data_IF_735781160390
#
_entry.id   IF_735781160390
#
_cell.length_a   1.000
_cell.length_b   1.000
_cell.length_c   1.000
_cell.angle_alpha   90.00
_cell.angle_beta   90.00
_cell.angle_gamma   90.00
#
_symmetry.space_group_name_H-M   'P 1'
#
loop_
_entity.id
_entity.type
_entity.pdbx_description
1 polymer ?
#
# COMPACT_ATOMS: atom_id res chain seq x y z
N UNK A 1 -1.10 0.39 7.80
CA UNK A 1 -1.38 -1.24 7.92
C UNK A 1 -0.13 -1.54 7.04
N UNK A 2 0.87 -2.57 8.00
CA UNK A 2 2.11 -2.85 7.51
C UNK A 2 2.03 -4.29 6.66
N UNK A 3 2.26 -4.78 5.48
CA UNK A 3 2.09 -5.90 4.60
C UNK A 3 2.82 -5.86 3.91
N UNK A 4 3.01 -7.04 3.51
CA UNK A 4 3.82 -7.61 2.31
C UNK A 4 3.07 -6.65 0.82
N UNK A 5 4.39 -6.44 -0.39
CA UNK A 5 3.16 -6.19 -1.27
C UNK A 5 2.66 -7.00 -1.96
N UNK A 6 2.33 -8.32 -2.12
CA UNK A 6 1.91 -9.06 -2.60
C UNK A 6 0.45 -9.02 -2.05
N UNK A 7 0.11 -8.91 -0.82
CA UNK A 7 -0.89 -8.96 -0.14
C UNK A 7 -1.89 -7.56 -0.86
N UNK A 8 -1.03 -6.67 -0.45
CA UNK A 8 -1.45 -5.21 -0.47
C UNK A 8 -2.28 -4.93 -1.93
N UNK A 9 -1.68 -5.46 -2.87
CA UNK A 9 -1.78 -5.63 -4.50
C UNK A 9 -3.66 -6.49 -4.45
N UNK A 10 -3.80 -7.18 -3.46
CA UNK A 10 -5.37 -7.91 -3.70
C UNK A 10 -6.09 -7.30 -2.84
N UNK A 11 -5.76 -6.12 -1.79
CA UNK A 11 -6.50 -5.24 -1.18
C UNK A 11 -7.47 -4.27 -2.16
N UNK A 12 -8.24 -3.72 -1.76
CA UNK A 12 -9.19 -2.64 -2.39
C UNK A 12 -8.43 -1.77 -1.78
N UNK A 13 -8.25 -0.28 -2.40
CA UNK A 13 -7.79 0.69 -1.85
C UNK A 13 -8.94 2.14 -1.80
N UNK A 14 -9.20 2.28 -1.00
CA UNK A 14 -10.10 3.24 -0.53
C UNK A 14 -10.15 4.75 -0.82
N UNK A 15 -8.45 5.01 -1.35
CA UNK A 15 -7.97 6.15 -2.01
C UNK A 15 -7.92 6.14 -3.41
N UNK A 16 -8.22 4.93 -3.94
CA UNK A 16 -7.98 5.12 -5.49
C UNK A 16 -9.55 4.70 -6.55
N UNK A 17 -10.25 6.07 -6.05
CA UNK A 17 -11.79 5.63 -6.66
C UNK A 17 -11.31 6.07 -8.24
N UNK A 18 -12.09 5.17 -9.39
CA UNK A 18 -12.07 5.88 -10.40
C UNK A 18 -13.27 6.87 -10.18
N UNK A 19 -13.51 7.54 -11.30
CA UNK A 19 -14.53 8.63 -11.64
C UNK A 19 -16.11 7.97 -11.73
N UNK A 20 -16.25 6.51 -11.34
CA UNK A 20 -17.22 5.84 -11.55
C UNK A 20 -17.89 5.31 -10.14
N UNK A 21 -16.73 6.09 -9.43
CA UNK A 21 -16.78 5.38 -7.25
C UNK A 21 -16.46 3.84 -7.38
N UNK A 22 -15.93 3.12 -8.77
CA UNK A 22 -15.20 2.05 -7.99
C UNK A 22 -14.18 2.20 -7.82
N UNK A 23 -14.06 1.45 -6.53
CA UNK A 23 -12.64 1.31 -5.54
C UNK A 23 -11.82 0.39 -6.80
N UNK A 24 -10.62 0.88 -6.88
CA UNK A 24 -9.53 -0.35 -7.75
C UNK A 24 -8.45 -0.91 -6.52
N UNK A 25 -7.86 -1.58 -6.87
CA UNK A 25 -7.27 -2.67 -5.95
C UNK A 25 -5.33 -1.55 -5.82
N UNK A 26 -4.76 -1.72 -4.65
CA UNK A 26 -3.78 -1.08 -4.30
C UNK A 26 -2.98 -1.20 -5.83
N UNK A 27 -1.87 -0.63 -6.10
CA UNK A 27 -1.11 -0.65 -6.55
C UNK A 27 0.60 -1.13 -6.29
N UNK A 28 0.95 -1.09 -5.11
CA UNK A 28 1.58 -1.51 -4.49
C UNK A 28 3.43 -0.48 -5.13
N UNK A 29 3.99 -0.72 -5.17
CA UNK A 29 5.51 -0.25 -6.35
C UNK A 29 4.78 1.01 -6.79
N UNK A 30 3.72 0.18 -7.66
CA UNK A 30 3.68 1.66 -8.55
C UNK A 30 2.46 2.48 -8.08
N UNK A 31 2.27 2.74 -6.88
CA UNK A 31 1.33 3.49 -5.97
C UNK A 31 2.33 4.63 -5.34
N UNK A 32 2.60 5.79 -5.92
CA UNK A 32 3.56 7.03 -5.25
C UNK A 32 3.79 6.95 -3.90
N UNK A 33 2.71 6.52 -3.27
CA UNK A 33 2.30 6.62 -1.91
C UNK A 33 2.58 5.31 -1.12
N UNK A 34 2.82 3.88 -1.78
CA UNK A 34 3.64 3.24 -1.12
C UNK A 34 4.87 2.94 -0.77
N UNK A 35 5.37 2.69 0.76
CA UNK A 35 6.32 2.71 1.50
C UNK A 35 6.77 1.39 1.65
N UNK A 36 8.04 0.78 1.42
CA UNK A 36 8.55 -0.60 1.96
C UNK A 36 9.02 0.00 3.39
N UNK A 37 9.11 -0.63 3.95
CA UNK A 37 9.64 -0.93 5.36
C UNK A 37 11.32 -0.67 5.74
N UNK A 38 11.87 -2.04 4.61
CA UNK A 38 13.15 -1.78 4.63
C UNK A 38 13.66 -1.27 2.74
N UNK A 39 13.75 0.37 2.65
CA UNK A 39 13.84 0.42 1.41
C UNK A 39 15.23 -0.06 0.33
N UNK A 40 15.68 -0.52 1.51
CA UNK A 40 17.08 -0.95 0.61
C UNK A 40 16.52 -2.49 -0.46
N UNK A 41 15.42 -3.16 0.44
CA UNK A 41 14.79 -4.15 -0.42
C UNK A 41 13.56 -3.71 -0.84
N UNK A 42 13.06 -4.03 -1.78
CA UNK A 42 11.89 -4.07 -3.14
C UNK A 42 11.61 -4.83 -3.32
N UNK A 43 11.22 -6.19 -2.58
CA UNK A 43 10.74 -7.40 -3.33
C UNK A 43 9.35 -7.31 -3.04
N UNK A 44 8.18 -8.14 -3.85
CA UNK A 44 7.02 -8.12 -4.17
C UNK A 44 6.22 -9.15 -2.47
N UNK A 45 7.25 -9.49 -2.20
CA UNK A 45 7.09 -10.38 -0.52
C UNK A 45 7.67 -9.14 0.33
N UNK A 46 8.04 -8.04 0.18
CA UNK A 46 8.72 -7.56 1.62
C UNK A 46 7.80 -6.58 1.81
N UNK A 47 7.45 -6.44 3.30
CA UNK A 47 6.29 -5.55 3.85
C UNK A 47 6.99 -4.06 4.05
N UNK A 48 5.55 -3.38 3.51
CA UNK A 48 5.04 -2.15 3.11
C UNK A 48 3.74 -1.39 3.98
N UNK A 49 3.88 -0.52 3.61
CA UNK A 49 2.76 0.32 4.31
C UNK A 49 2.11 1.70 3.02
N UNK A 50 1.06 1.96 3.28
CA UNK A 50 0.77 3.17 2.29
C UNK A 50 0.79 4.54 3.32
N UNK A 51 1.38 5.19 2.93
CA UNK A 51 2.18 6.34 3.15
C UNK A 51 0.93 7.67 3.34
N UNK A 52 -0.62 7.13 2.97
CA UNK A 52 -1.21 7.83 3.28
C UNK A 52 -2.77 7.34 4.26
N UNK A 53 -2.24 6.15 4.13
CA UNK A 53 -3.53 5.25 5.31
C UNK A 53 -3.21 5.62 6.54
N UNK A 54 -2.71 6.45 6.63
CA UNK A 54 -2.33 7.46 8.14
C UNK A 54 -0.63 6.30 8.78
N UNK A 55 -0.12 6.49 9.73
CA UNK A 55 0.32 5.85 10.22
C UNK A 55 0.12 4.53 10.93
N UNK A 56 0.41 3.15 10.75
CA UNK A 56 0.12 2.52 11.12
C UNK A 56 -0.12 2.26 12.51
N UNK A 57 -1.30 1.89 12.91
CA UNK A 57 -1.62 1.68 14.76
C UNK A 57 -0.58 1.12 15.18
N UNK A 58 0.36 2.43 15.55
CA UNK A 58 1.60 1.89 16.18
C UNK A 58 2.66 2.67 16.03
N UNK A 59 2.69 3.53 15.42
CA UNK A 59 3.77 4.37 14.68
C UNK A 59 3.83 5.36 15.68
N UNK A 60 3.92 5.55 16.80
CA UNK A 60 3.96 7.02 17.98
C UNK A 60 5.10 7.46 17.32
#
# INVERSE_FOLDING_TARGET
MLLPEKEARFKTCPLLKTSDDKMKFCQGEACMMWRFKNPQRKDETDPGYCGLAGKPAGAM
#
